data_IF_958620016637
#
_entry.id   IF_958620016637
#
_cell.length_a   1.000
_cell.length_b   1.000
_cell.length_c   1.000
_cell.angle_alpha   90.00
_cell.angle_beta   90.00
_cell.angle_gamma   90.00
#
_symmetry.space_group_name_H-M   'P 1'
#
loop_
_entity.id
_entity.type
_entity.pdbx_description
1 polymer ?
#
# COMPACT_ATOMS: atom_id res chain seq x y z
N UNK A 1 -9.16 -7.48 6.48
CA UNK A 1 -9.30 -7.54 5.13
C UNK A 1 -8.01 -7.25 4.51
N UNK A 2 -7.28 -6.64 4.51
CA UNK A 2 -6.28 -6.17 3.58
C UNK A 2 -5.51 -7.59 3.12
N UNK A 3 -5.18 -7.93 4.75
CA UNK A 3 -4.76 -9.75 4.42
C UNK A 3 -5.23 -10.57 3.14
N UNK A 4 -6.47 -10.78 3.18
CA UNK A 4 -7.06 -11.81 2.44
C UNK A 4 -7.48 -11.06 0.56
N UNK A 5 -7.17 -9.62 0.67
CA UNK A 5 -6.72 -9.00 -0.31
C UNK A 5 -5.65 -8.82 -1.06
N UNK A 6 -4.09 -9.27 -0.43
CA UNK A 6 -3.37 -9.07 -0.63
C UNK A 6 -2.29 -11.14 -0.92
N UNK A 7 -2.93 -11.55 0.06
CA UNK A 7 -2.69 -13.56 0.23
C UNK A 7 -3.08 -14.01 -1.20
N UNK A 8 -1.44 -14.66 -1.19
CA UNK A 8 -1.68 -15.45 -2.50
C UNK A 8 -0.83 -17.13 -2.11
N UNK A 9 -2.02 -17.46 -1.13
CA UNK A 9 -2.27 -18.78 -1.15
C UNK A 9 -0.99 -19.45 0.16
N UNK A 10 -0.25 -18.35 1.16
CA UNK A 10 0.84 -18.54 1.40
C UNK A 10 1.34 -19.72 2.50
N UNK A 11 2.54 -20.76 2.17
CA UNK A 11 2.46 -21.86 2.92
C UNK A 11 1.25 -23.05 2.13
N UNK A 12 0.80 -22.97 1.27
CA UNK A 12 -0.16 -24.37 0.36
C UNK A 12 0.78 -24.50 -0.60
N UNK A 13 0.02 -25.81 -0.80
CA UNK A 13 0.35 -26.07 -1.48
C UNK A 13 0.19 -25.50 -3.31
N UNK A 14 -0.74 -24.68 -3.29
CA UNK A 14 -0.96 -23.07 -4.24
C UNK A 14 -0.53 -21.99 -4.18
N UNK A 15 0.67 -22.09 -3.65
CA UNK A 15 1.70 -20.73 -3.60
C UNK A 15 2.39 -20.73 -4.80
N UNK A 16 2.07 -19.21 -5.50
CA UNK A 16 2.73 -19.12 -6.99
C UNK A 16 3.93 -19.08 -6.58
N UNK A 17 4.60 -18.94 -5.68
CA UNK A 17 6.10 -19.33 -5.31
C UNK A 17 6.44 -20.44 -4.33
N UNK A 18 5.86 -20.89 -3.91
CA UNK A 18 6.29 -22.25 -3.26
C UNK A 18 6.84 -23.09 -4.39
N UNK A 19 6.78 -24.24 -3.66
CA UNK A 19 7.69 -25.57 -4.94
C UNK A 19 7.02 -26.42 -5.28
N UNK A 20 5.76 -26.41 -5.32
CA UNK A 20 4.72 -27.46 -5.51
C UNK A 20 4.92 -27.31 -7.53
N UNK A 21 4.27 -28.31 -7.97
CA UNK A 21 4.44 -28.39 -9.73
C UNK A 21 3.79 -27.04 -9.99
N UNK A 22 4.12 -26.62 -11.50
CA UNK A 22 3.25 -25.64 -11.89
C UNK A 22 1.66 -25.65 -12.11
N UNK A 23 1.37 -26.74 -12.80
CA UNK A 23 -0.35 -26.92 -12.54
C UNK A 23 -0.85 -27.29 -11.66
N UNK A 24 -0.24 -26.96 -9.82
CA UNK A 24 -1.00 -27.44 -8.80
C UNK A 24 -0.49 -25.54 -7.96
N UNK A 25 0.17 -24.87 -8.41
CA UNK A 25 0.48 -23.69 -7.49
C UNK A 25 -0.45 -22.49 -8.46
N UNK A 26 -0.17 -23.08 -9.91
CA UNK A 26 -1.21 -21.95 -10.99
C UNK A 26 -3.28 -22.23 -11.15
N UNK A 27 -2.94 -23.49 -10.34
CA UNK A 27 -4.64 -23.87 -9.97
C UNK A 27 -5.39 -22.69 -10.00
N UNK A 28 -5.30 -22.26 -8.85
CA UNK A 28 -6.39 -21.18 -8.08
C UNK A 28 -5.78 -20.05 -8.45
N UNK A 29 -6.86 -18.77 -8.74
CA UNK A 29 -6.01 -17.05 -8.67
C UNK A 29 -6.48 -16.67 -7.47
N UNK A 30 -5.54 -15.87 -6.85
CA UNK A 30 -5.76 -15.47 -5.57
C UNK A 30 -6.74 -14.16 -5.75
N UNK A 31 -7.62 -13.51 -4.65
CA UNK A 31 -8.23 -12.41 -5.06
C UNK A 31 -7.46 -11.01 -5.02
N UNK A 32 -6.22 -11.21 -4.29
CA UNK A 32 -5.27 -10.02 -4.59
C UNK A 32 -4.53 -10.12 -5.83
N UNK A 33 -4.41 -10.62 -7.02
CA UNK A 33 -3.80 -11.09 -8.06
C UNK A 33 -2.95 -9.42 -8.57
N UNK A 34 -2.11 -9.44 -8.98
CA UNK A 34 -0.92 -8.33 -9.20
C UNK A 34 -1.75 -7.56 -10.30
N UNK A 35 -2.64 -7.36 -10.63
CA UNK A 35 -3.37 -6.69 -11.89
C UNK A 35 -4.82 -5.73 -10.95
N UNK A 36 -4.99 -5.70 -9.56
CA UNK A 36 -5.53 -4.93 -8.87
C UNK A 36 -5.49 -3.63 -8.67
N UNK A 37 -5.88 -2.54 -9.17
CA UNK A 37 -5.60 -1.61 -9.84
C UNK A 37 -5.46 -0.35 -8.11
N UNK A 38 -6.60 -0.97 -7.44
CA UNK A 38 -7.30 -0.57 -6.02
C UNK A 38 -7.82 -1.16 -5.22
N UNK A 39 -8.24 -1.16 -4.11
CA UNK A 39 -8.54 -1.71 -3.16
C UNK A 39 -8.96 -0.38 -2.52
N UNK A 40 -10.35 -0.93 -2.05
CA UNK A 40 -10.79 0.62 -0.83
C UNK A 40 -12.06 -0.20 0.43
N UNK A 41 -11.75 0.40 1.36
CA UNK A 41 -12.74 -0.04 2.64
C UNK A 41 -13.31 0.87 3.26
N UNK A 42 -14.68 0.71 2.97
CA UNK A 42 -15.55 2.04 3.81
C UNK A 42 -15.87 1.35 5.17
N UNK A 43 -15.33 2.35 6.11
CA UNK A 43 -15.79 2.35 7.48
C UNK A 43 -16.42 3.44 8.09
N UNK A 44 -17.65 3.42 8.87
CA UNK A 44 -18.51 4.18 9.57
C UNK A 44 -18.17 4.03 10.90
N UNK A 45 -17.66 5.11 12.01
CA UNK A 45 -17.42 4.88 13.45
C UNK A 45 -18.76 5.38 13.78
N UNK A 46 -19.22 4.79 14.78
CA UNK A 46 -20.44 5.62 15.87
C UNK A 46 -20.24 5.95 17.07
N UNK A 47 -19.23 6.00 17.84
CA UNK A 47 -18.55 6.40 18.69
C UNK A 47 -17.84 7.91 18.95
N UNK A 48 -17.99 8.45 17.29
CA UNK A 48 -17.09 9.91 17.22
C UNK A 48 -18.62 10.66 16.17
N UNK A 49 -18.50 12.21 16.48
CA UNK A 49 -18.81 13.06 15.56
C UNK A 49 -19.23 12.63 14.42
N UNK A 50 -20.20 13.12 13.77
CA UNK A 50 -20.90 12.69 12.67
C UNK A 50 -19.66 13.29 11.31
N UNK A 51 -18.66 14.21 11.19
CA UNK A 51 -18.14 14.99 10.42
C UNK A 51 -17.13 14.02 9.99
N UNK A 52 -16.68 13.50 11.54
CA UNK A 52 -15.21 12.65 11.30
C UNK A 52 -15.81 11.19 11.28
N UNK A 53 -16.78 10.63 11.31
CA UNK A 53 -17.43 9.28 11.35
C UNK A 53 -17.06 8.15 10.00
N UNK A 54 -16.73 9.23 9.02
CA UNK A 54 -16.51 8.12 7.84
C UNK A 54 -14.83 7.99 7.83
N UNK A 55 -14.58 6.86 7.41
CA UNK A 55 -13.14 6.50 6.91
C UNK A 55 -12.85 5.93 5.56
N UNK A 56 -12.27 6.07 4.70
CA UNK A 56 -11.95 5.50 3.17
C UNK A 56 -10.57 4.77 3.54
N UNK A 57 -10.22 3.74 3.31
CA UNK A 57 -9.46 3.18 3.40
C UNK A 57 -9.21 2.57 1.79
N UNK A 58 -8.06 3.29 1.63
CA UNK A 58 -7.91 3.11 -0.11
C UNK A 58 -6.31 2.76 -0.06
N UNK A 59 -6.17 1.68 -0.89
CA UNK A 59 -4.71 1.57 -1.35
C UNK A 59 -4.72 1.88 -3.30
N UNK A 60 -3.83 1.68 -3.62
CA UNK A 60 -3.50 1.75 -5.45
C UNK A 60 -2.38 0.71 -5.58
N UNK A 61 -2.60 0.36 -6.89
CA UNK A 61 -1.89 -0.55 -7.27
C UNK A 61 -1.95 -1.92 -6.75
N UNK A 62 -0.95 -2.87 -7.42
CA UNK A 62 -0.85 -4.09 -7.09
C UNK A 62 -0.80 -4.19 -5.11
N UNK A 63 -1.61 -5.37 -4.38
CA UNK A 63 -2.05 -4.58 -3.35
C UNK A 63 -0.58 -5.66 -2.67
N UNK A 64 0.21 -6.43 -3.06
CA UNK A 64 1.31 -6.93 -2.53
C UNK A 64 2.15 -6.41 -1.86
N UNK A 65 2.71 -5.06 -2.41
CA UNK A 65 3.92 -4.53 -1.42
C UNK A 65 3.30 -2.97 -1.38
N UNK A 66 2.04 -2.55 -1.24
CA UNK A 66 1.07 -1.44 -0.47
C UNK A 66 0.64 -1.81 0.93
N UNK A 67 0.20 -0.60 1.34
CA UNK A 67 -0.99 -0.89 2.47
C UNK A 67 -2.08 0.24 2.12
N UNK A 68 -3.06 0.17 2.90
CA UNK A 68 -4.09 0.96 3.19
C UNK A 68 -3.95 2.13 4.01
N UNK A 69 -4.90 3.14 3.27
CA UNK A 69 -4.42 4.56 4.05
C UNK A 69 -6.03 5.01 4.47
N UNK A 70 -6.25 5.47 5.86
CA UNK A 70 -7.50 5.72 6.37
C UNK A 70 -7.76 7.15 6.05
N UNK A 71 -8.23 7.76 4.56
CA UNK A 71 -8.42 9.07 5.14
C UNK A 71 -10.21 9.59 4.70
N UNK A 72 -10.40 10.49 5.71
CA UNK A 72 -11.41 10.77 5.84
C UNK A 72 -12.61 11.43 4.69
N UNK A 73 -13.36 10.63 5.30
CA UNK A 73 -14.76 10.85 3.52
C UNK A 73 -15.02 12.48 3.46
N UNK A 74 -15.18 12.88 4.71
CA UNK A 74 -16.28 14.33 4.08
C UNK A 74 -15.18 15.22 3.86
N UNK A 75 -14.72 15.07 2.47
CA UNK A 75 -13.91 16.35 2.25
C UNK A 75 -14.59 16.45 0.80
N UNK A 76 -14.11 17.47 0.06
CA UNK A 76 -14.08 18.52 -1.03
C UNK A 76 -13.06 17.64 -2.34
N UNK A 77 -11.62 17.80 -1.54
CA UNK A 77 -10.75 17.58 -2.15
C UNK A 77 -10.15 15.84 -1.97
N UNK A 78 -9.20 15.55 -2.68
CA UNK A 78 -8.13 14.21 -2.71
C UNK A 78 -6.77 14.90 -2.39
N UNK A 79 -5.99 13.92 -1.96
CA UNK A 79 -4.59 14.83 -1.90
C UNK A 79 -4.02 14.29 -3.16
N UNK A 80 -3.31 15.22 -3.39
CA UNK A 80 -2.55 15.24 -4.67
C UNK A 80 -1.49 14.10 -5.26
N UNK A 81 -0.78 13.18 -4.91
CA UNK A 81 -0.45 11.77 -4.70
C UNK A 81 -1.23 10.85 -4.53
N UNK A 82 -2.66 11.09 -4.58
CA UNK A 82 -3.82 9.83 -4.25
C UNK A 82 -4.59 10.28 -5.94
N UNK A 83 -4.47 11.39 -6.48
CA UNK A 83 -5.27 11.50 -7.90
C UNK A 83 -4.26 11.95 -9.20
N UNK A 84 -5.15 11.90 -10.14
CA UNK A 84 -4.30 12.12 -11.48
C UNK A 84 -3.36 11.01 -12.03
N UNK A 85 -3.56 9.89 -11.63
CA UNK A 85 -2.80 8.55 -12.16
C UNK A 85 -2.55 8.61 -13.40
N UNK A 86 -1.95 9.05 -14.40
CA UNK A 86 -2.07 9.34 -16.22
C UNK A 86 -1.25 8.07 -16.51
N UNK A 87 -1.07 7.70 -17.93
CA UNK A 87 -0.28 6.91 -18.42
C UNK A 87 1.10 7.53 -18.37
N UNK A 88 1.28 8.36 -17.66
CA UNK A 88 2.84 9.39 -17.70
C UNK A 88 3.60 8.70 -16.62
N UNK A 89 4.81 8.04 -16.57
CA UNK A 89 5.14 7.37 -14.90
C UNK A 89 5.47 8.55 -14.15
N UNK A 90 5.21 8.58 -12.81
CA UNK A 90 5.59 9.60 -11.77
C UNK A 90 5.68 8.95 -10.49
N UNK A 91 6.66 8.76 -9.62
CA UNK A 91 7.08 8.34 -8.56
C UNK A 91 6.25 9.20 -7.26
N UNK A 92 5.97 10.07 -7.88
CA UNK A 92 4.95 11.15 -6.69
C UNK A 92 3.67 11.06 -6.74
N UNK A 93 3.50 9.56 -7.67
CA UNK A 93 1.75 9.37 -7.61
C UNK A 93 2.10 7.96 -6.78
N UNK A 94 1.15 7.83 -6.07
CA UNK A 94 0.99 6.77 -5.60
C UNK A 94 0.77 5.06 -6.27
N UNK A 95 -0.15 5.43 -7.05
CA UNK A 95 -0.51 4.27 -8.22
C UNK A 95 1.06 3.49 -8.62
N UNK A 96 1.55 4.79 -9.03
CA UNK A 96 3.06 4.12 -9.75
C UNK A 96 3.66 3.94 -8.95
N UNK A 97 4.30 4.25 -7.81
CA UNK A 97 5.04 4.13 -7.18
C UNK A 97 4.45 3.27 -6.34
N UNK A 98 3.59 2.70 -6.05
CA UNK A 98 2.87 1.22 -5.50
C UNK A 98 3.02 0.21 -6.46
N UNK A 99 2.55 0.09 -7.98
CA UNK A 99 3.46 0.01 -9.12
C UNK A 99 4.53 -1.19 -9.30
N UNK A 100 5.74 0.45 -8.93
CA UNK A 100 6.88 0.38 -8.87
C UNK A 100 7.40 -0.86 -7.79
N UNK A 101 7.35 -0.43 -6.81
CA UNK A 101 7.28 -1.50 -5.56
C UNK A 101 6.95 -3.05 -6.09
N UNK A 102 5.51 -3.18 -6.40
CA UNK A 102 5.01 -4.55 -6.14
C UNK A 102 6.08 -4.85 -7.78
N UNK A 103 6.05 -4.72 -8.90
CA UNK A 103 7.18 -5.39 -9.78
C UNK A 103 8.75 -5.29 -9.31
N UNK A 104 9.47 -4.82 -8.38
CA UNK A 104 10.12 -5.06 -7.61
C UNK A 104 10.00 -6.33 -6.73
N UNK A 105 9.32 -6.25 -6.31
CA UNK A 105 9.04 -7.67 -4.90
C UNK A 105 8.22 -8.69 -6.20
N UNK A 106 7.89 -8.68 -6.80
CA UNK A 106 7.60 -9.98 -7.70
C UNK A 106 8.76 -10.82 -8.16
N UNK A 107 9.63 -10.08 -8.53
CA UNK A 107 10.75 -10.59 -9.01
C UNK A 107 11.46 -11.77 -8.15
N UNK A 108 11.33 -11.30 -6.81
CA UNK A 108 11.78 -12.38 -5.54
C UNK A 108 11.04 -11.85 -4.59
N UNK A 109 9.76 -13.01 -4.48
CA UNK A 109 9.08 -12.15 -3.26
C UNK A 109 9.55 -12.65 -2.11
N UNK A 110 10.14 -14.14 -1.67
CA UNK A 110 10.38 -14.51 -0.72
C UNK A 110 11.66 -13.62 0.16
N UNK A 111 12.44 -12.99 -0.86
CA UNK A 111 13.55 -12.09 -0.56
C UNK A 111 13.23 -10.74 0.11
N UNK A 112 11.76 -10.23 -0.83
CA UNK A 112 11.47 -8.88 -0.11
C UNK A 112 10.34 -8.77 0.68
N UNK A 113 9.27 -10.03 0.92
CA UNK A 113 8.13 -9.72 1.99
C UNK A 113 9.06 -9.81 3.56
N UNK A 114 9.77 -9.93 4.01
CA UNK A 114 9.97 -9.23 5.58
C UNK A 114 10.02 -7.76 5.25
N UNK A 115 10.50 -7.29 4.18
CA UNK A 115 10.39 -5.82 4.30
C UNK A 115 9.08 -5.38 4.34
N UNK A 116 8.19 -5.74 3.44
CA UNK A 116 7.06 -5.46 3.32
C UNK A 116 6.34 -5.41 4.52
N UNK A 117 6.02 -6.52 5.40
CA UNK A 117 5.61 -7.27 6.81
C UNK A 117 6.34 -6.00 7.43
N UNK A 118 7.46 -5.64 7.68
CA UNK A 118 7.74 -4.11 8.60
C UNK A 118 7.34 -2.90 7.97
N UNK A 119 7.03 -2.95 6.84
CA UNK A 119 6.93 -1.89 6.23
C UNK A 119 5.20 -1.25 6.47
N UNK A 120 4.83 -2.33 6.57
CA UNK A 120 2.87 -2.31 6.57
C UNK A 120 2.93 -2.20 8.32
N UNK A 121 3.48 -2.83 9.10
CA UNK A 121 3.04 -2.62 10.74
C UNK A 121 3.47 -0.87 10.67
N UNK A 122 4.73 -0.56 10.40
CA UNK A 122 5.21 0.75 10.58
C UNK A 122 4.29 1.99 10.21
N UNK A 123 3.81 1.73 8.79
CA UNK A 123 2.72 2.44 8.28
C UNK A 123 1.67 2.36 8.96
N UNK A 124 0.94 1.31 9.16
CA UNK A 124 -0.38 1.69 9.94
C UNK A 124 -0.71 1.84 11.01
N UNK A 125 0.49 1.71 11.93
CA UNK A 125 1.25 2.57 13.50
C UNK A 125 0.90 3.66 12.84
N UNK A 126 1.73 4.18 12.41
CA UNK A 126 1.58 6.47 11.39
C UNK A 126 0.46 7.00 11.70
N UNK A 127 -0.18 6.03 10.53
CA UNK A 127 -1.69 6.32 10.42
C UNK A 127 -2.88 5.99 11.28
N UNK A 128 -2.46 5.39 12.29
CA UNK A 128 -2.85 5.35 13.79
C UNK A 128 -3.19 6.79 14.38
N UNK A 129 -1.59 6.79 14.54
CA UNK A 129 -1.22 8.16 15.06
C UNK A 129 -1.73 9.45 14.43
N UNK A 130 -1.52 9.75 13.19
CA UNK A 130 -2.18 10.58 12.66
C UNK A 130 -3.59 10.56 12.58
N UNK A 131 -4.95 9.81 12.72
CA UNK A 131 -6.23 10.07 12.89
C UNK A 131 -6.32 10.02 14.21
N UNK A 132 -5.58 9.57 15.41
CA UNK A 132 -5.85 9.44 16.75
C UNK A 132 -5.56 10.80 17.60
N UNK A 133 -4.37 11.61 16.69
CA UNK A 133 -4.55 12.62 16.93
C UNK A 133 -5.26 13.95 16.32
N UNK A 134 -5.81 13.76 14.95
CA UNK A 134 -6.84 14.31 14.42
C UNK A 134 -8.50 14.76 14.96
N UNK A 135 -8.14 12.96 15.30
CA UNK A 135 -9.90 12.52 16.41
C UNK A 135 -10.29 13.54 17.36
N UNK A 136 -8.87 13.39 17.98
CA UNK A 136 -8.67 13.97 19.68
C UNK A 136 -8.82 15.72 19.12
N UNK A 137 -8.09 16.68 18.28
CA UNK A 137 -8.28 18.07 17.96
C UNK A 137 -9.78 18.26 17.50
N UNK A 138 -9.88 17.46 16.76
CA UNK A 138 -11.76 17.92 16.47
C UNK A 138 -12.36 18.37 17.32
N UNK A 139 -12.85 19.52 17.13
CA UNK A 139 -14.11 20.20 18.32
C UNK A 139 -15.26 20.68 17.61
N UNK A 140 -15.70 19.93 16.33
CA UNK A 140 -16.26 20.79 16.00
C UNK A 140 -16.50 22.03 15.18
N UNK A 141 -15.45 22.33 14.49
CA UNK A 141 -14.58 23.30 14.16
C UNK A 141 -15.63 23.77 12.47
N UNK A 142 -16.16 25.35 12.71
CA UNK A 142 -16.92 25.59 11.70
C UNK A 142 -16.77 24.87 10.21
N UNK A 143 -15.27 24.61 10.19
CA UNK A 143 -14.76 24.35 8.52
C UNK A 143 -14.45 22.99 8.47
N UNK A 144 -15.05 21.88 9.04
CA UNK A 144 -14.87 20.46 9.55
C UNK A 144 -14.04 20.02 7.98
N UNK A 145 -14.65 20.52 6.68
CA UNK A 145 -13.98 20.14 5.63
C UNK A 145 -12.04 20.50 5.27
N UNK A 146 -12.30 21.53 5.58
CA UNK A 146 -10.59 22.51 5.92
C UNK A 146 -9.73 21.47 6.56
N UNK A 147 -10.19 21.07 7.57
CA UNK A 147 -9.64 20.48 8.78
C UNK A 147 -9.07 19.14 8.18
N UNK A 148 -10.54 18.60 7.90
CA UNK A 148 -10.12 16.85 7.49
C UNK A 148 -9.06 16.84 6.37
N UNK A 149 -9.13 17.72 5.28
CA UNK A 149 -8.59 17.73 4.13
C UNK A 149 -6.66 18.09 4.45
N UNK A 150 -6.56 18.89 5.30
CA UNK A 150 -4.66 18.52 5.96
C UNK A 150 -4.70 17.66 6.68
N UNK A 151 -6.09 16.65 7.13
CA UNK A 151 -5.59 15.37 8.07
C UNK A 151 -5.13 14.37 6.61
N UNK A 152 -5.84 14.60 6.16
CA UNK A 152 -5.34 13.55 4.35
C UNK A 152 -4.80 14.07 3.58
N UNK A 153 -4.08 15.04 3.63
CA UNK A 153 -2.79 15.63 2.95
C UNK A 153 -1.30 14.71 4.22
N UNK A 154 -1.71 15.04 5.52
CA UNK A 154 -0.67 14.54 5.85
C UNK A 154 -0.46 12.75 6.57
N UNK A 155 -2.00 12.35 6.23
CA UNK A 155 -2.01 11.22 5.83
C UNK A 155 -0.94 10.46 4.40
N UNK A 156 -1.38 11.02 3.55
CA UNK A 156 -1.08 10.90 2.20
C UNK A 156 0.79 11.54 2.13
N UNK A 157 1.07 12.46 2.78
CA UNK A 157 2.83 12.68 2.83
C UNK A 157 3.20 11.21 3.08
N UNK A 158 2.69 10.90 4.71
CA UNK A 158 3.34 10.12 5.51
C UNK A 158 3.30 8.55 4.77
N UNK A 159 2.17 8.23 3.81
CA UNK A 159 1.90 7.20 3.21
C UNK A 159 3.87 6.97 1.71
N UNK A 160 3.39 8.42 1.05
CA UNK A 160 4.21 8.69 0.02
C UNK A 160 5.74 8.42 0.71
N UNK A 161 6.18 8.93 1.64
CA UNK A 161 7.77 8.91 2.30
C UNK A 161 7.89 7.31 2.71
N UNK A 162 6.89 6.86 3.12
CA UNK A 162 7.04 5.47 3.68
C UNK A 162 7.26 4.42 2.76
N UNK A 163 6.19 4.46 1.45
CA UNK A 163 6.51 3.52 0.05
C UNK A 163 8.02 3.85 -0.44
N UNK A 164 8.24 5.37 -0.26
CA UNK A 164 9.18 5.56 -1.13
C UNK A 164 10.41 5.29 -0.44
N UNK A 165 10.60 5.24 1.10
CA UNK A 165 11.44 4.42 1.67
C UNK A 165 11.70 2.76 1.57
N UNK A 166 10.39 2.12 1.04
CA UNK A 166 10.14 0.80 1.05
C UNK A 166 11.24 0.31 0.01
N UNK A 167 10.95 1.32 -0.98
CA UNK A 167 11.23 0.91 -2.51
C UNK A 167 12.86 1.31 -2.56
N UNK A 168 13.42 2.17 -1.95
CA UNK A 168 14.72 2.04 -1.79
C UNK A 168 15.43 1.69 -1.03
N UNK A 169 15.11 0.97 -0.20
CA UNK A 169 15.50 0.15 0.90
C UNK A 169 15.65 -1.64 -0.19
N UNK A 170 14.35 -1.61 -0.80
CA UNK A 170 14.26 -3.06 -1.88
C UNK A 170 15.35 -2.76 -2.82
N UNK A 171 15.37 -1.70 -3.27
CA UNK A 171 16.19 -1.31 -4.43
C UNK A 171 17.85 -1.91 -3.98
N UNK A 172 18.43 -1.14 -2.92
CA UNK A 172 19.21 -1.23 -2.19
C UNK A 172 19.82 -2.77 -2.10
N UNK A 173 18.98 -2.79 -0.88
CA UNK A 173 19.11 -5.10 -1.03
C UNK A 173 19.31 -5.64 -1.57
N UNK A 174 18.44 -5.53 -3.52
CA UNK A 174 18.36 -5.61 -4.40
C UNK A 174 19.51 -5.60 -5.41
N UNK A 175 20.24 -4.47 -5.38
CA UNK A 175 21.15 -4.44 -5.91
C UNK A 175 22.49 -5.48 -5.70
N UNK A 176 22.79 -5.34 -4.13
CA UNK A 176 23.54 -6.05 -3.44
C UNK A 176 23.61 -7.57 -3.96
N UNK A 177 22.38 -8.27 -4.34
CA UNK A 177 22.24 -9.77 -4.12
C UNK A 177 22.31 -10.01 -5.95
N UNK A 178 22.18 -8.75 -7.15
CA UNK A 178 22.35 -9.02 -8.55
C UNK A 178 23.25 -10.02 -8.86
N UNK A 179 22.75 -10.49 -9.58
CA UNK A 179 23.48 -12.01 -9.91
C UNK A 179 23.98 -12.04 -11.33
N UNK A 180 25.16 -11.21 -11.73
CA UNK A 180 25.81 -11.27 -13.31
C UNK A 180 25.97 -12.86 -13.27
N UNK A 181 25.36 -13.47 -14.71
CA UNK A 181 25.85 -14.25 -15.32
C UNK A 181 26.92 -14.16 -16.21
N UNK A 182 28.07 -14.55 -16.12
CA UNK A 182 28.73 -14.72 -17.31
C UNK A 182 29.28 -16.03 -17.72
N UNK A 183 29.35 -16.94 -18.83
CA UNK A 183 29.64 -17.79 -19.45
C UNK A 183 30.88 -17.09 -19.93
N UNK A 184 32.10 -17.45 -18.68
CA UNK A 184 33.64 -17.05 -19.26
C UNK A 184 33.81 -18.28 -20.06
N UNK A 185 33.61 -18.84 -21.32
CA UNK A 185 34.40 -19.11 -22.41
C UNK A 185 35.56 -18.71 -22.93
N UNK A 186 36.69 -19.54 -22.56
CA UNK A 186 37.75 -18.98 -22.84
C UNK A 186 38.58 -20.21 -23.21
#
# INVERSE_FOLDING_TARGET
>A
VKFVLSAHFENTEYDPYGSAPEDVKTRFRPIGINRNHNVHILQVRNNVPAEIAGIHWLAYGANTFNTVVPFYANVNDTPESYKNATGTFDLNNMYWLSCTTALLGDTDYDFYVDMRNTFELEAMSAYHEIQNATDKAFDGQKDAIAFLEEANNKLATESLQRQTKLLGEMVISGSEHMKLRYNLND
#
